data_IF_558285834034
#
_entry.id   IF_558285834034
#
_cell.length_a   1.000
_cell.length_b   1.000
_cell.length_c   1.000
_cell.angle_alpha   90.00
_cell.angle_beta   90.00
_cell.angle_gamma   90.00
#
_symmetry.space_group_name_H-M   'P 1'
#
loop_
_entity.id
_entity.type
_entity.pdbx_description
1 polymer ?
#
# COMPACT_ATOMS: atom_id res chain seq x y z
N UNK A 1 -2.87 7.05 -28.79
CA UNK A 1 -3.03 6.78 -26.88
C UNK A 1 -4.18 6.53 -27.22
N UNK A 2 -4.05 5.00 -26.99
CA UNK A 2 -6.30 4.40 -26.66
C UNK A 2 -6.41 5.03 -25.04
N UNK A 3 -7.33 5.72 -25.24
CA UNK A 3 -7.74 6.01 -24.02
C UNK A 3 -8.98 4.68 -23.71
N UNK A 4 -8.16 4.03 -22.90
CA UNK A 4 -8.86 3.02 -22.17
C UNK A 4 -9.69 3.15 -21.46
N UNK A 5 -11.27 3.00 -22.28
CA UNK A 5 -12.36 2.96 -21.37
C UNK A 5 -13.08 4.09 -20.19
N UNK A 6 -12.83 5.17 -20.25
CA UNK A 6 -13.75 6.17 -19.39
C UNK A 6 -15.02 5.60 -19.59
N UNK A 7 -15.81 5.09 -18.89
CA UNK A 7 -17.17 5.35 -18.65
C UNK A 7 -17.84 6.50 -18.11
N UNK A 8 -17.82 7.09 -19.16
CA UNK A 8 -18.69 8.32 -19.12
C UNK A 8 -20.13 7.59 -18.62
N UNK A 9 -20.00 7.84 -17.06
CA UNK A 9 -21.15 7.59 -16.03
C UNK A 9 -22.21 9.09 -16.62
N UNK A 10 -23.68 8.93 -16.71
CA UNK A 10 -24.68 9.42 -17.50
C UNK A 10 -25.02 10.80 -16.32
N UNK A 11 -24.67 10.55 -15.07
CA UNK A 11 -25.10 11.37 -13.91
C UNK A 11 -24.37 11.58 -12.66
N UNK A 12 -23.77 12.90 -12.21
CA UNK A 12 -22.99 12.79 -10.78
C UNK A 12 -23.04 11.68 -9.51
N UNK A 13 -24.31 11.31 -9.38
CA UNK A 13 -24.43 10.35 -8.15
C UNK A 13 -24.27 9.33 -8.65
N UNK A 14 -23.93 9.07 -10.22
CA UNK A 14 -23.81 7.47 -10.55
C UNK A 14 -21.99 7.36 -10.69
N UNK A 15 -21.33 8.60 -10.72
CA UNK A 15 -20.00 9.22 -11.11
C UNK A 15 -19.55 9.19 -9.40
N UNK A 16 -20.18 9.64 -8.56
CA UNK A 16 -19.93 9.56 -7.11
C UNK A 16 -19.80 7.74 -6.85
N UNK A 17 -21.24 6.89 -6.96
CA UNK A 17 -20.75 5.56 -6.72
C UNK A 17 -19.31 4.67 -7.16
N UNK A 18 -19.77 5.40 -8.17
CA UNK A 18 -18.16 4.14 -9.03
C UNK A 18 -16.90 4.68 -8.49
N UNK A 19 -16.99 6.02 -7.97
CA UNK A 19 -15.54 6.70 -7.46
C UNK A 19 -15.92 5.77 -5.53
N UNK A 20 -16.91 5.90 -5.15
CA UNK A 20 -17.05 5.50 -3.72
C UNK A 20 -16.43 3.83 -3.79
N UNK A 21 -17.25 3.21 -4.90
CA UNK A 21 -16.84 1.89 -5.16
C UNK A 21 -15.32 1.41 -5.32
N UNK A 22 -14.87 2.12 -6.08
CA UNK A 22 -13.19 1.78 -6.90
C UNK A 22 -12.16 1.91 -5.24
N UNK A 23 -12.63 3.32 -4.64
CA UNK A 23 -11.51 3.84 -3.67
C UNK A 23 -11.40 2.84 -2.50
N UNK A 24 -13.01 2.26 -2.33
CA UNK A 24 -13.34 0.95 -1.37
C UNK A 24 -12.31 -0.02 -1.14
N UNK A 25 -12.93 -0.56 -2.54
CA UNK A 25 -11.83 -1.99 -3.28
C UNK A 25 -10.33 -1.50 -3.51
N UNK A 26 -9.67 -0.38 -3.69
CA UNK A 26 -8.35 0.18 -3.92
C UNK A 26 -7.51 0.22 -2.14
N UNK A 27 -8.56 0.56 -1.37
CA UNK A 27 -8.12 0.44 0.33
C UNK A 27 -8.30 -0.48 0.79
N UNK A 28 -9.19 -1.63 0.61
CA UNK A 28 -9.20 -2.84 0.74
C UNK A 28 -8.10 -3.75 0.39
N UNK A 29 -7.48 -3.70 -1.08
CA UNK A 29 -6.02 -3.93 -1.54
C UNK A 29 -5.22 -3.81 -0.75
N UNK A 30 -4.59 -2.22 -0.51
CA UNK A 30 -3.73 -1.76 0.15
C UNK A 30 -3.75 -2.23 1.29
N UNK A 31 -4.38 -2.46 2.29
CA UNK A 31 -4.96 -2.80 3.49
C UNK A 31 -4.20 -4.51 3.60
N UNK A 32 -4.59 -5.11 2.57
CA UNK A 32 -4.42 -6.43 2.59
C UNK A 32 -2.99 -6.62 2.12
N UNK A 33 -2.64 -5.86 0.98
CA UNK A 33 -1.38 -5.53 1.22
C UNK A 33 -0.30 -5.41 2.17
N UNK A 34 -0.91 -4.28 2.65
CA UNK A 34 -0.26 -3.50 3.92
C UNK A 34 0.27 -4.90 5.27
N UNK A 35 -1.05 -5.99 5.51
CA UNK A 35 -0.84 -6.90 6.13
C UNK A 35 -0.27 -8.21 6.06
N UNK A 36 -0.24 -8.67 4.72
CA UNK A 36 0.75 -9.17 4.18
C UNK A 36 2.20 -9.08 4.25
N UNK A 37 3.04 -7.97 3.80
CA UNK A 37 3.99 -7.56 4.21
C UNK A 37 4.41 -7.15 4.95
N UNK A 38 3.53 -6.89 6.63
CA UNK A 38 4.06 -6.61 8.05
C UNK A 38 3.91 -7.79 8.78
N UNK A 39 3.49 -9.00 8.31
CA UNK A 39 3.12 -10.19 8.47
C UNK A 39 4.34 -10.66 7.92
N UNK A 40 4.85 -11.07 6.96
CA UNK A 40 6.21 -11.55 6.50
C UNK A 40 6.97 -10.57 6.75
N UNK A 41 7.52 -9.43 7.15
CA UNK A 41 8.07 -8.71 7.78
C UNK A 41 8.51 -9.31 9.84
N UNK A 42 7.50 -9.79 10.24
CA UNK A 42 7.81 -9.69 11.37
C UNK A 42 8.12 -11.51 11.36
N UNK A 43 7.58 -12.32 10.75
CA UNK A 43 7.84 -13.54 10.22
C UNK A 43 9.30 -14.26 10.19
N UNK A 44 9.76 -13.53 9.16
CA UNK A 44 11.08 -13.09 9.00
C UNK A 44 12.38 -13.06 10.38
N UNK A 45 11.71 -11.70 10.61
CA UNK A 45 12.74 -11.20 11.92
C UNK A 45 12.77 -12.68 13.02
N UNK A 46 11.14 -12.80 13.15
CA UNK A 46 11.15 -14.23 14.14
C UNK A 46 11.81 -15.27 14.09
N UNK A 47 12.32 -15.98 12.80
CA UNK A 47 12.95 -16.85 12.27
C UNK A 47 14.41 -16.61 12.26
N UNK A 48 14.74 -14.89 12.06
CA UNK A 48 16.07 -14.93 11.67
C UNK A 48 16.54 -15.10 13.74
N UNK A 49 15.39 -14.72 14.50
CA UNK A 49 16.03 -14.62 16.28
C UNK A 49 15.74 -16.01 16.51
N UNK A 50 15.50 -16.86 16.44
CA UNK A 50 14.81 -18.28 16.24
C UNK A 50 16.65 -18.80 15.73
N UNK A 51 16.52 -18.92 14.49
CA UNK A 51 18.33 -19.36 14.18
C UNK A 51 19.30 -18.76 14.67
N UNK A 52 19.20 -17.74 14.96
CA UNK A 52 20.57 -17.15 15.87
C UNK A 52 20.47 -17.83 17.10
N UNK A 53 18.92 -18.48 17.90
CA UNK A 53 19.36 -18.79 19.69
C UNK A 53 19.91 -20.62 18.93
N UNK A 54 19.59 -20.99 17.66
CA UNK A 54 19.83 -21.88 17.70
C UNK A 54 21.15 -22.27 17.28
N UNK A 55 21.50 -21.80 16.84
CA UNK A 55 23.11 -21.89 16.30
C UNK A 55 23.62 -21.01 17.02
N UNK A 56 23.87 -20.26 18.55
CA UNK A 56 24.31 -20.09 19.65
C UNK A 56 24.25 -21.19 20.04
N UNK A 57 23.57 -22.32 20.36
CA UNK A 57 22.97 -23.24 21.33
C UNK A 57 23.93 -24.63 21.09
N UNK A 58 23.92 -24.75 19.90
CA UNK A 58 24.47 -26.16 18.61
C UNK A 58 25.34 -26.61 19.02
N UNK A 59 26.27 -25.81 19.32
CA UNK A 59 27.99 -26.36 19.45
C UNK A 59 28.13 -26.97 20.91
N UNK A 60 27.03 -26.37 21.83
CA UNK A 60 26.77 -26.98 23.39
C UNK A 60 26.24 -28.37 23.40
N UNK A 61 25.31 -28.81 22.17
CA UNK A 61 24.44 -29.81 22.52
C UNK A 61 25.04 -30.88 20.88
N UNK A 62 25.49 -31.90 21.00
CA UNK A 62 25.30 -32.79 20.30
C UNK A 62 24.38 -33.46 19.19
N UNK A 63 22.99 -33.14 19.51
CA UNK A 63 21.75 -33.25 18.99
C UNK A 63 21.44 -32.28 17.80
N UNK A 64 22.38 -31.29 17.54
CA UNK A 64 22.41 -30.19 17.11
C UNK A 64 23.28 -29.60 16.01
N UNK A 65 24.24 -30.36 15.81
CA UNK A 65 25.37 -30.47 15.30
C UNK A 65 24.96 -30.70 13.41
N UNK A 66 24.33 -31.32 13.03
CA UNK A 66 24.19 -30.96 11.65
C UNK A 66 23.30 -29.82 11.41
N UNK A 67 22.46 -28.88 11.90
CA UNK A 67 22.03 -28.06 11.75
C UNK A 67 23.32 -26.63 12.21
N UNK A 68 24.53 -27.06 12.92
CA UNK A 68 25.18 -26.21 13.03
C UNK A 68 26.10 -26.02 11.57
N UNK A 69 26.17 -27.11 11.34
CA UNK A 69 26.74 -27.73 9.56
C UNK A 69 26.18 -27.24 8.47
N UNK A 70 25.10 -27.00 8.53
CA UNK A 70 23.77 -26.86 7.73
C UNK A 70 24.48 -25.31 6.83
N UNK A 71 24.80 -24.93 7.26
CA UNK A 71 25.60 -23.45 6.58
C UNK A 71 27.02 -23.48 6.37
N UNK A 72 27.97 -24.32 6.60
CA UNK A 72 29.13 -24.45 6.50
C UNK A 72 29.61 -24.82 5.20
N UNK A 73 30.53 -24.08 4.62
CA UNK A 73 31.37 -24.60 3.30
C UNK A 73 32.54 -24.47 3.21
N UNK A 74 33.01 -26.01 2.92
CA UNK A 74 34.49 -26.27 2.78
C UNK A 74 35.22 -25.26 1.54
N UNK A 75 36.25 -24.19 2.04
CA UNK A 75 37.18 -23.30 0.74
C UNK A 75 37.81 -24.43 0.46
N UNK A 76 38.30 -23.95 -1.03
CA UNK A 76 39.27 -24.58 -1.76
C UNK A 76 40.79 -25.14 -0.62
N UNK A 77 41.34 -23.91 0.32
CA UNK A 77 42.08 -24.40 1.25
C UNK A 77 42.00 -25.73 2.30
N UNK A 78 40.72 -26.02 2.58
CA UNK A 78 40.38 -26.68 3.08
C UNK A 78 39.79 -26.11 4.60
N UNK A 79 39.41 -25.17 4.44
CA UNK A 79 39.17 -23.85 5.83
C UNK A 79 37.58 -24.27 5.70
N UNK A 80 37.06 -24.52 6.93
CA UNK A 80 35.92 -24.07 7.01
C UNK A 80 34.75 -23.29 7.36
N UNK A 81 34.25 -22.68 6.35
CA UNK A 81 33.44 -21.37 6.41
C UNK A 81 31.87 -21.27 6.91
N UNK A 82 31.72 -20.57 8.03
CA UNK A 82 30.50 -20.56 8.37
C UNK A 82 29.43 -19.45 7.74
N UNK A 83 28.91 -19.46 6.74
CA UNK A 83 28.01 -18.45 6.18
C UNK A 83 26.39 -18.57 6.68
N UNK A 84 26.34 -18.61 7.84
CA UNK A 84 24.75 -18.92 8.92
C UNK A 84 24.93 -17.05 9.11
N UNK A 85 25.82 -16.17 9.57
CA UNK A 85 25.75 -14.39 9.43
C UNK A 85 25.21 -13.96 8.02
N UNK A 86 25.22 -14.30 6.86
CA UNK A 86 25.13 -14.18 6.06
C UNK A 86 23.69 -14.31 5.45
N UNK A 87 23.44 -15.14 5.81
CA UNK A 87 22.34 -16.00 5.44
C UNK A 87 21.15 -15.33 6.42
N UNK A 88 21.31 -15.32 7.67
CA UNK A 88 20.49 -14.91 9.05
C UNK A 88 20.62 -12.98 8.68
N UNK A 89 21.43 -12.93 8.98
CA UNK A 89 21.76 -11.47 9.50
C UNK A 89 21.35 -10.25 8.03
N UNK A 90 22.04 -10.55 7.12
CA UNK A 90 21.96 -10.06 6.05
C UNK A 90 21.22 -10.54 5.29
N UNK A 91 20.26 -11.41 4.83
CA UNK A 91 19.09 -11.55 3.44
C UNK A 91 17.80 -11.47 4.34
N UNK A 92 18.03 -11.96 5.97
CA UNK A 92 16.07 -12.02 6.37
C UNK A 92 16.09 -10.79 6.84
N UNK A 93 17.40 -10.40 7.64
CA UNK A 93 16.53 -8.92 8.67
C UNK A 93 16.84 -8.29 7.53
N UNK A 94 17.60 -7.88 6.74
CA UNK A 94 17.66 -6.95 5.63
C UNK A 94 15.94 -6.90 4.70
N UNK A 95 15.58 -8.02 4.27
CA UNK A 95 14.44 -8.32 3.46
C UNK A 95 13.40 -7.76 4.47
N UNK A 96 13.29 -8.16 6.21
CA UNK A 96 12.17 -7.92 6.76
C UNK A 96 12.28 -6.34 7.04
N UNK A 97 13.27 -5.71 7.23
CA UNK A 97 13.65 -4.55 7.22
C UNK A 97 12.77 -3.51 6.38
N UNK A 98 13.22 -3.95 5.10
CA UNK A 98 12.70 -3.31 3.71
C UNK A 98 11.10 -3.75 3.39
N UNK A 99 10.97 -4.89 3.69
CA UNK A 99 9.22 -4.93 3.52
C UNK A 99 8.40 -4.17 4.74
N UNK A 100 9.46 -3.32 5.96
CA UNK A 100 8.59 -3.41 6.99
C UNK A 100 8.61 -1.43 6.45
N UNK A 101 9.56 -0.75 5.77
CA UNK A 101 9.56 0.15 5.21
C UNK A 101 8.76 0.47 4.13
N UNK A 102 8.61 -0.20 3.46
CA UNK A 102 7.28 -0.41 2.13
C UNK A 102 6.29 -0.54 2.59
N UNK A 103 6.03 -1.22 3.60
CA UNK A 103 4.52 -1.43 4.06
C UNK A 103 4.03 -0.25 4.91
N UNK A 104 4.99 0.84 5.61
CA UNK A 104 4.68 1.80 6.50
C UNK A 104 4.85 3.01 5.42
N UNK A 105 5.93 3.03 4.52
CA UNK A 105 5.59 4.41 3.63
C UNK A 105 5.76 4.45 2.31
N UNK A 106 4.96 3.39 1.76
CA UNK A 106 4.14 3.23 0.23
C UNK A 106 3.13 2.73 0.84
N UNK A 107 2.73 1.44 1.28
CA UNK A 107 1.61 1.19 1.14
C UNK A 107 0.53 1.75 2.41
N UNK A 108 0.76 1.75 3.55
CA UNK A 108 0.18 2.51 4.40
C UNK A 108 -0.64 4.35 3.79
N UNK A 109 0.07 5.28 3.36
CA UNK A 109 -0.11 6.36 3.27
C UNK A 109 -0.85 5.99 1.64
N UNK A 110 -1.03 5.23 0.77
CA UNK A 110 -1.98 4.85 -0.17
C UNK A 110 -3.41 4.12 0.53
N UNK A 111 -3.17 3.41 1.26
CA UNK A 111 -4.54 3.01 2.06
C UNK A 111 -5.07 3.60 2.69
N UNK A 112 -4.29 5.12 3.60
CA UNK A 112 -5.07 6.00 4.32
C UNK A 112 -5.97 7.16 3.24
N UNK A 113 -4.82 7.32 1.91
CA UNK A 113 -5.69 8.14 1.12
C UNK A 113 -6.72 7.33 0.63
N UNK A 114 -6.72 6.29 0.31
CA UNK A 114 -7.66 5.71 -0.49
C UNK A 114 -9.11 5.25 0.56
N UNK A 115 -8.59 5.69 1.83
CA UNK A 115 -9.69 5.52 2.76
C UNK A 115 -10.14 6.65 2.96
N UNK A 116 -9.57 7.67 3.31
CA UNK A 116 -10.02 9.26 3.39
C UNK A 116 -11.00 9.32 2.17
N UNK A 117 -10.83 9.31 1.11
CA UNK A 117 -11.78 9.41 -0.22
C UNK A 117 -12.69 8.60 -0.17
N UNK A 118 -13.14 7.27 -0.02
CA UNK A 118 -14.34 6.99 0.46
C UNK A 118 -14.92 7.60 1.77
N UNK A 119 -14.62 7.74 2.32
CA UNK A 119 -14.99 7.89 4.08
C UNK A 119 -15.88 9.41 3.39
N UNK A 120 -14.93 10.39 2.76
CA UNK A 120 -15.31 11.62 2.12
C UNK A 120 -17.24 11.36 1.22
N UNK A 121 -16.56 10.64 0.07
CA UNK A 121 -17.67 10.05 -0.54
C UNK A 121 -18.88 9.76 0.08
N UNK A 122 -18.90 8.75 0.73
CA UNK A 122 -19.77 8.34 1.54
C UNK A 122 -20.27 9.59 2.27
N UNK A 123 -19.84 10.57 3.28
CA UNK A 123 -20.38 11.41 3.95
C UNK A 123 -21.31 12.22 2.57
N UNK A 124 -20.50 12.63 1.41
CA UNK A 124 -21.39 13.43 0.49
C UNK A 124 -22.52 12.53 0.03
N UNK A 125 -21.97 11.47 -0.64
CA UNK A 125 -23.41 10.58 -1.18
C UNK A 125 -24.57 10.42 -0.12
N UNK A 126 -24.42 10.29 1.17
CA UNK A 126 -25.78 10.49 2.08
C UNK A 126 -26.53 12.12 2.47
N UNK A 127 -25.34 12.74 2.10
CA UNK A 127 -26.09 14.20 2.22
C UNK A 127 -26.75 14.55 1.08
N UNK A 128 -26.50 14.09 -0.15
CA UNK A 128 -26.82 14.31 -1.24
C UNK A 128 -28.42 13.33 -1.18
N UNK A 129 -28.18 11.95 -0.46
CA UNK A 129 -29.72 11.54 -0.95
C UNK A 129 -30.48 11.90 0.17
N UNK A 130 -30.35 12.48 1.08
CA UNK A 130 -31.07 12.87 2.62
C UNK A 130 -31.89 14.51 1.93
N UNK A 131 -30.66 15.00 0.81
CA UNK A 131 -30.60 16.49 0.82
C UNK A 131 -30.68 17.72 1.96
N UNK A 132 -29.45 16.93 2.64
CA UNK A 132 -29.10 17.88 3.84
C UNK A 132 -27.87 18.50 3.49
N UNK A 133 -27.77 19.45 4.67
CA UNK A 133 -26.37 20.35 4.74
C UNK A 133 -26.51 21.56 2.95
N UNK A 134 -25.38 21.61 2.74
CA UNK A 134 -25.02 22.22 1.57
C UNK A 134 -26.07 21.86 0.46
N UNK A 135 -27.22 20.93 0.21
CA UNK A 135 -27.85 19.85 -1.00
C UNK A 135 -29.01 20.88 -0.58
N UNK A 136 -29.27 21.15 0.91
CA UNK A 136 -31.06 21.24 1.04
C UNK A 136 -31.93 22.54 -0.08
N UNK A 137 -30.59 23.52 -0.41
CA UNK A 137 -31.43 24.98 -1.06
C UNK A 137 -30.28 24.82 -2.58
N UNK A 138 -29.81 24.03 -2.81
CA UNK A 138 -28.98 23.61 -4.18
C UNK A 138 -30.03 23.97 -5.22
N UNK A 139 -30.05 24.87 -6.47
CA UNK A 139 -30.76 24.72 -7.63
C UNK A 139 -30.29 23.81 -8.59
N UNK A 140 -29.35 23.12 -8.65
CA UNK A 140 -28.70 22.05 -9.10
C UNK A 140 -28.14 20.60 -8.61
N UNK A 141 -28.60 20.06 -7.68
CA UNK A 141 -28.19 18.92 -6.97
C UNK A 141 -26.83 18.53 -7.45
N UNK A 142 -26.86 17.54 -8.51
CA UNK A 142 -26.52 17.05 -9.58
C UNK A 142 -24.86 18.00 -9.89
N UNK A 143 -24.79 19.13 -9.95
CA UNK A 143 -23.83 20.39 -10.25
C UNK A 143 -23.04 20.54 -9.24
N UNK A 144 -23.46 20.44 -7.85
CA UNK A 144 -23.21 20.78 -6.47
C UNK A 144 -22.65 19.55 -6.28
N UNK A 145 -22.98 18.22 -6.19
CA UNK A 145 -21.93 17.17 -5.73
C UNK A 145 -21.49 16.82 -6.84
N UNK A 146 -21.12 17.02 -8.27
CA UNK A 146 -19.69 17.07 -8.82
C UNK A 146 -18.52 18.51 -8.52
N UNK A 147 -19.13 19.34 -8.12
CA UNK A 147 -17.93 20.40 -7.89
C UNK A 147 -17.87 20.20 -6.12
N UNK A 148 -18.57 19.26 -5.75
CA UNK A 148 -17.76 18.92 -4.47
C UNK A 148 -16.27 17.67 -4.44
N UNK A 149 -16.99 16.98 -5.29
CA UNK A 149 -16.16 15.43 -5.43
C UNK A 149 -14.78 16.35 -6.82
N UNK A 150 -14.99 17.62 -7.49
CA UNK A 150 -14.06 17.68 -8.10
C UNK A 150 -13.17 18.17 -7.61
N UNK A 151 -13.38 19.39 -6.44
CA UNK A 151 -12.53 20.31 -5.57
C UNK A 151 -11.59 19.23 -4.67
N UNK A 152 -12.44 17.83 -3.93
CA UNK A 152 -11.77 17.58 -3.02
C UNK A 152 -10.96 16.42 -3.75
N UNK A 153 -11.11 15.95 -5.13
CA UNK A 153 -10.08 15.30 -5.13
C UNK A 153 -9.14 15.85 -6.42
N UNK A 154 -8.78 17.23 -6.20
CA UNK A 154 -7.95 17.89 -7.07
C UNK A 154 -8.22 18.12 -8.83
N UNK A 155 -9.12 17.61 -9.16
CA UNK A 155 -9.60 16.99 -10.47
C UNK A 155 -9.39 18.33 -11.27
N UNK A 156 -10.23 19.24 -10.60
CA UNK A 156 -10.21 20.76 -11.16
C UNK A 156 -8.73 21.38 -11.49
N UNK A 157 -8.40 21.45 -10.37
CA UNK A 157 -6.51 22.15 -10.39
C UNK A 157 -5.69 21.03 -11.59
N UNK A 158 -6.12 19.54 -11.53
CA UNK A 158 -5.08 19.06 -12.58
C UNK A 158 -5.65 19.50 -14.11
N UNK A 159 -6.80 18.84 -14.05
CA UNK A 159 -7.43 19.67 -15.41
C UNK A 159 -6.99 20.96 -15.79
N UNK A 160 -7.09 22.11 -15.25
CA UNK A 160 -6.44 23.05 -15.78
C UNK A 160 -5.34 24.03 -15.79
N UNK A 161 -4.19 23.28 -14.79
CA UNK A 161 -2.56 23.23 -15.06
C UNK A 161 -2.35 22.36 -16.58
N UNK A 162 -3.25 21.27 -16.43
CA UNK A 162 -3.15 20.95 -18.14
C UNK A 162 -3.46 21.58 -19.38
N UNK A 163 -4.35 22.43 -19.24
CA UNK A 163 -5.34 23.31 -20.39
C UNK A 163 -3.84 24.84 -20.40
N UNK A 164 -3.64 24.86 -19.17
CA UNK A 164 -2.49 26.16 -19.14
C UNK A 164 -1.14 25.93 -19.86
N UNK A 165 -0.49 24.43 -19.77
CA UNK A 165 0.48 23.90 -20.54
C UNK A 165 0.13 23.55 -21.68
N UNK A 166 -0.72 23.77 -22.45
CA UNK A 166 -1.36 23.26 -23.68
C UNK A 166 -1.59 24.74 -24.49
N UNK A 167 -1.45 26.02 -23.88
CA UNK A 167 -1.33 26.85 -24.32
C UNK A 167 0.27 26.98 -25.13
N UNK A 168 0.41 26.96 -26.78
CA UNK A 168 1.81 26.99 -26.70
C UNK A 168 2.44 28.58 -26.49
N UNK A 169 3.38 28.54 -26.06
CA UNK A 169 4.29 30.11 -25.95
C UNK A 169 3.62 31.10 -27.74
N UNK A 170 3.24 32.16 -26.83
CA UNK A 170 3.40 33.38 -28.11
C UNK A 170 4.73 33.66 -28.12
#
# INVERSE_FOLDING_TARGET
MIVKNVRLESNSYEFAKFLYKKSLVKAKFFQFLFWTVSLFSIFFAFFSTLMGIFKLASPKLSVFEPFANFFTYVDENGKIVDQWPIFVLWINLSISIINGLFALFLVKPRWNRNQEINDFLKIELILFETKSGKYANAKNLQLELFNSISKYLGILNALKNKLENKKPGK
#
